data_IF_989017317048
#
_entry.id   IF_989017317048
#
_cell.length_a   1.000
_cell.length_b   1.000
_cell.length_c   1.000
_cell.angle_alpha   90.00
_cell.angle_beta   90.00
_cell.angle_gamma   90.00
#
_symmetry.space_group_name_H-M   'P 1'
#
loop_
_entity.id
_entity.type
_entity.pdbx_description
1 polymer ?
#
# COMPACT_ATOMS: atom_id res chain seq x y z
N UNK A 1 -28.78 -3.65 -15.30
CA UNK A 1 -27.94 -2.20 -14.90
C UNK A 1 -27.54 -1.65 -15.90
N UNK A 2 -28.66 -0.56 -16.72
CA UNK A 2 -28.07 0.28 -17.25
C UNK A 2 -27.50 1.53 -16.94
N UNK A 3 -26.17 1.36 -17.07
CA UNK A 3 -24.97 2.75 -17.15
C UNK A 3 -25.72 3.77 -17.83
N UNK A 4 -26.48 4.30 -17.54
CA UNK A 4 -26.81 5.41 -18.45
C UNK A 4 -25.83 6.34 -18.42
N UNK A 5 -25.67 7.06 -20.05
CA UNK A 5 -25.28 7.77 -20.87
C UNK A 5 -24.91 9.09 -20.45
N UNK A 6 -25.03 10.05 -19.21
CA UNK A 6 -25.09 10.80 -18.68
C UNK A 6 -23.84 11.35 -18.78
N UNK A 7 -22.68 10.88 -18.25
CA UNK A 7 -21.55 11.67 -18.29
C UNK A 7 -20.73 12.74 -19.46
N UNK A 8 -21.54 11.86 -20.58
CA UNK A 8 -20.59 12.30 -22.18
C UNK A 8 -20.72 14.35 -21.65
N UNK A 9 -21.73 15.07 -20.80
CA UNK A 9 -22.15 15.85 -20.69
C UNK A 9 -21.87 16.85 -19.74
N UNK A 10 -20.96 16.04 -18.92
CA UNK A 10 -20.08 16.37 -18.16
C UNK A 10 -18.28 16.96 -19.05
N UNK A 11 -17.97 16.88 -20.07
CA UNK A 11 -17.34 17.01 -20.47
C UNK A 11 -16.94 18.63 -20.70
N UNK A 12 -16.12 19.80 -19.90
CA UNK A 12 -15.39 20.46 -20.58
C UNK A 12 -14.82 20.33 -21.80
N UNK A 13 -15.62 21.27 -22.87
CA UNK A 13 -15.20 21.14 -24.19
C UNK A 13 -13.26 21.89 -24.44
N UNK A 14 -12.58 20.96 -24.58
CA UNK A 14 -10.87 21.29 -24.77
C UNK A 14 -10.42 20.95 -23.26
N UNK A 15 -10.81 19.84 -22.28
CA UNK A 15 -10.32 19.42 -21.01
C UNK A 15 -9.03 18.58 -21.40
N UNK A 16 -9.56 17.72 -22.36
CA UNK A 16 -9.26 16.38 -22.93
C UNK A 16 -7.90 16.87 -23.88
N UNK A 17 -6.58 17.81 -23.68
CA UNK A 17 -5.66 17.95 -24.39
C UNK A 17 -4.59 16.85 -24.83
N UNK A 18 -3.80 16.56 -25.60
CA UNK A 18 -2.84 15.43 -25.90
C UNK A 18 -1.74 15.67 -24.33
N UNK A 19 -1.43 16.44 -23.80
CA UNK A 19 -0.93 16.55 -22.95
C UNK A 19 -1.58 16.29 -21.60
N UNK A 20 -3.18 16.39 -21.28
CA UNK A 20 -3.62 15.68 -19.95
C UNK A 20 -3.32 14.54 -20.38
N UNK A 21 -3.88 13.60 -21.79
CA UNK A 21 -4.05 12.25 -22.14
C UNK A 21 -2.54 11.43 -21.62
N UNK A 22 -1.33 12.26 -22.26
CA UNK A 22 0.18 11.88 -21.83
C UNK A 22 0.45 11.47 -20.19
N UNK A 23 0.11 12.81 -19.28
CA UNK A 23 0.34 12.89 -18.05
C UNK A 23 -0.71 11.41 -17.14
N UNK A 24 -1.82 11.52 -17.90
CA UNK A 24 -2.86 10.06 -17.52
C UNK A 24 -2.37 9.04 -17.51
N UNK A 25 -1.61 8.82 -19.03
CA UNK A 25 -1.28 7.61 -19.41
C UNK A 25 0.22 7.19 -18.79
N UNK A 26 0.92 8.06 -17.68
CA UNK A 26 2.01 7.83 -17.54
C UNK A 26 1.81 7.69 -15.84
N UNK A 27 0.76 8.06 -15.11
CA UNK A 27 0.37 7.94 -13.87
C UNK A 27 -0.29 6.36 -13.99
N UNK A 28 -1.04 5.70 -15.08
CA UNK A 28 -1.69 4.93 -15.14
C UNK A 28 -0.59 4.03 -15.43
N UNK A 29 0.32 3.95 -15.86
CA UNK A 29 1.90 3.17 -16.17
C UNK A 29 2.66 2.72 -15.10
N UNK A 30 2.34 3.91 -14.15
CA UNK A 30 3.11 3.72 -12.83
C UNK A 30 2.63 3.21 -12.08
N UNK A 31 0.78 3.38 -12.13
CA UNK A 31 -0.22 2.94 -11.22
C UNK A 31 0.43 1.05 -10.89
N UNK A 32 0.27 0.97 -12.78
CA UNK A 32 -0.01 -0.93 -12.98
C UNK A 32 1.65 -1.22 -12.39
N UNK A 33 2.48 -0.83 -12.74
CA UNK A 33 4.23 -1.15 -11.93
C UNK A 33 3.82 -1.59 -10.61
N UNK A 34 3.36 -0.13 -9.73
CA UNK A 34 3.38 -0.54 -8.60
C UNK A 34 2.17 -1.63 -8.00
N UNK A 35 0.97 -1.92 -8.81
CA UNK A 35 0.39 -2.90 -8.31
C UNK A 35 0.78 -4.73 -8.77
N UNK A 36 1.95 -4.51 -9.67
CA UNK A 36 2.47 -5.98 -10.39
C UNK A 36 2.11 -6.54 -11.19
N UNK A 37 1.29 -5.39 -12.67
CA UNK A 37 0.69 -5.61 -13.17
C UNK A 37 2.09 -5.48 -14.78
N UNK A 38 2.97 -5.59 -14.76
CA UNK A 38 4.02 -5.04 -15.44
C UNK A 38 3.95 -5.56 -16.77
N UNK A 39 2.56 -6.32 -17.12
CA UNK A 39 2.55 -6.93 -18.73
C UNK A 39 1.64 -5.82 -19.20
N UNK A 40 0.83 -5.64 -18.57
CA UNK A 40 -0.35 -4.12 -18.35
C UNK A 40 0.69 -2.89 -19.01
N UNK A 41 1.17 -2.41 -17.81
CA UNK A 41 1.78 -1.71 -18.05
C UNK A 41 2.92 -1.20 -19.44
N UNK A 42 3.51 -1.85 -19.73
CA UNK A 42 4.25 -2.41 -20.75
C UNK A 42 3.27 -2.55 -22.41
N UNK A 43 2.19 -2.94 -21.93
CA UNK A 43 1.10 -3.02 -23.26
C UNK A 43 0.68 -1.37 -23.22
N UNK A 44 0.35 -1.30 -22.03
CA UNK A 44 -0.11 0.62 -22.42
C UNK A 44 1.17 1.26 -22.50
N UNK A 45 2.43 1.44 -22.52
CA UNK A 45 3.44 1.99 -22.62
C UNK A 45 3.55 1.81 -24.83
N UNK A 46 3.53 0.99 -25.05
CA UNK A 46 3.56 0.72 -26.39
C UNK A 46 2.30 1.48 -27.61
N UNK A 47 1.54 0.90 -26.59
CA UNK A 47 -0.23 1.82 -27.25
C UNK A 47 0.33 3.15 -27.32
N UNK A 48 0.39 3.71 -25.91
CA UNK A 48 0.37 5.39 -26.00
C UNK A 48 1.58 5.83 -26.39
N UNK A 49 2.29 4.97 -26.81
CA UNK A 49 3.86 5.53 -27.35
C UNK A 49 4.98 6.23 -26.45
N UNK A 50 4.51 5.72 -24.75
CA UNK A 50 5.46 6.07 -23.49
C UNK A 50 6.67 5.24 -23.88
N UNK A 51 7.90 5.77 -23.74
CA UNK A 51 9.25 5.44 -23.25
C UNK A 51 9.17 5.74 -21.72
N UNK A 52 9.19 4.27 -21.12
CA UNK A 52 9.72 4.89 -19.51
C UNK A 52 10.99 4.19 -19.14
N UNK A 53 11.70 5.03 -18.80
CA UNK A 53 13.27 4.70 -18.39
C UNK A 53 13.54 3.11 -17.80
N UNK A 54 13.86 2.08 -18.10
CA UNK A 54 14.47 0.99 -17.37
C UNK A 54 14.55 1.53 -15.91
N UNK A 55 15.13 2.51 -15.60
CA UNK A 55 15.92 2.54 -14.04
C UNK A 55 14.75 3.14 -13.38
N UNK A 56 13.31 3.78 -14.01
CA UNK A 56 12.34 4.02 -13.06
C UNK A 56 11.76 2.63 -12.92
N UNK A 57 11.36 1.92 -13.87
CA UNK A 57 10.74 0.45 -13.73
C UNK A 57 11.75 -1.06 -12.38
N UNK A 58 13.09 -0.76 -12.70
CA UNK A 58 13.51 -1.67 -12.15
C UNK A 58 13.43 -1.76 -10.52
N UNK A 59 13.05 -0.83 -9.64
CA UNK A 59 12.60 -0.88 -8.08
C UNK A 59 11.27 -1.51 -8.16
N UNK A 60 10.20 -1.49 -9.18
CA UNK A 60 8.99 -1.74 -8.83
C UNK A 60 8.53 -3.05 -9.35
N UNK A 61 10.22 -3.52 -10.19
CA UNK A 61 10.24 -5.03 -10.09
C UNK A 61 10.76 -5.79 -9.13
N UNK A 62 11.68 -4.83 -8.39
CA UNK A 62 11.72 -6.08 -7.25
C UNK A 62 11.13 -5.88 -6.26
N UNK A 63 10.40 -4.61 -6.15
CA UNK A 63 9.50 -5.14 -4.91
C UNK A 63 8.28 -5.70 -5.03
N UNK A 64 7.89 -5.63 -6.42
CA UNK A 64 6.80 -6.52 -6.76
C UNK A 64 7.44 -8.24 -6.49
N UNK A 65 8.71 -8.46 -6.96
CA UNK A 65 9.39 -9.86 -6.76
C UNK A 65 9.25 -10.21 -5.02
N UNK A 66 9.46 -9.26 -4.61
CA UNK A 66 9.68 -9.56 -2.71
C UNK A 66 8.09 -9.44 -2.60
N UNK A 67 7.22 -8.86 -2.69
CA UNK A 67 5.51 -8.83 -2.25
C UNK A 67 5.07 -10.32 -2.99
N UNK A 68 5.45 -10.71 -4.45
CA UNK A 68 4.43 -11.80 -4.54
C UNK A 68 5.44 -13.63 -3.85
N UNK A 69 7.02 -12.66 -3.25
CA UNK A 69 7.76 -14.03 -2.03
C UNK A 69 6.66 -13.87 -0.84
N UNK A 70 6.69 -13.18 -0.36
CA UNK A 70 5.88 -12.47 0.55
C UNK A 70 4.08 -12.92 0.73
N UNK A 71 3.65 -13.07 -0.06
CA UNK A 71 2.41 -13.78 -0.43
C UNK A 71 2.56 -15.23 -0.63
N UNK A 72 3.38 -15.64 -0.66
CA UNK A 72 3.56 -17.30 -0.58
C UNK A 72 4.71 -17.68 0.06
N UNK A 73 4.66 -16.84 1.36
CA UNK A 73 5.46 -17.11 2.91
C UNK A 73 6.65 -17.55 2.96
N UNK A 74 7.52 -16.89 0.97
CA UNK A 74 9.14 -16.89 1.17
C UNK A 74 9.48 -15.82 1.75
N UNK A 75 10.33 -15.89 3.26
CA UNK A 75 10.55 -14.32 4.06
C UNK A 75 12.12 -13.85 3.30
N UNK A 76 12.64 -14.76 2.22
CA UNK A 76 14.13 -14.66 2.55
C UNK A 76 14.56 -13.17 1.94
N UNK A 77 13.98 -13.07 0.43
CA UNK A 77 14.19 -11.58 -0.31
C UNK A 77 13.75 -10.67 0.46
N UNK A 78 12.92 -10.70 1.19
CA UNK A 78 12.44 -9.21 2.09
C UNK A 78 12.83 -9.11 2.96
N UNK A 79 14.32 -9.97 3.43
CA UNK A 79 14.78 -10.06 4.68
C UNK A 79 16.23 -9.21 4.33
N UNK A 80 17.02 -9.72 3.29
CA UNK A 80 17.72 -9.82 2.91
C UNK A 80 17.41 -8.22 1.94
N UNK A 81 16.34 -7.52 1.55
CA UNK A 81 15.79 -6.04 1.31
C UNK A 81 15.82 -5.61 2.54
N UNK A 82 15.35 -5.81 3.58
CA UNK A 82 15.56 -5.01 4.98
C UNK A 82 16.93 -4.59 5.18
N UNK A 83 17.40 -5.31 5.07
CA UNK A 83 19.35 -5.31 6.43
C UNK A 83 19.65 -4.60 5.07
N UNK A 84 19.35 -4.92 3.52
CA UNK A 84 20.64 -3.84 2.56
C UNK A 84 19.89 -2.62 2.73
N UNK A 85 18.78 -2.27 3.55
CA UNK A 85 17.88 -0.93 3.70
C UNK A 85 17.66 -0.68 5.06
N UNK A 86 18.82 -1.12 5.97
CA UNK A 86 18.37 -0.91 7.37
C UNK A 86 18.40 0.54 7.83
N UNK A 87 19.92 1.22 7.31
CA UNK A 87 20.09 2.59 7.85
C UNK A 87 18.93 3.39 7.46
N UNK A 88 18.50 3.24 5.79
CA UNK A 88 17.11 3.98 5.75
C UNK A 88 15.48 4.00 6.27
N UNK A 89 15.52 2.30 6.73
CA UNK A 89 14.33 2.09 7.59
C UNK A 89 14.56 2.66 8.97
N UNK A 90 15.34 2.59 9.41
CA UNK A 90 15.34 3.31 10.86
C UNK A 90 15.29 4.79 10.85
N UNK A 91 15.74 5.50 9.54
CA UNK A 91 15.61 6.91 9.57
C UNK A 91 14.15 6.91 9.61
N UNK A 92 13.47 6.26 8.84
CA UNK A 92 11.62 6.17 8.59
C UNK A 92 11.03 5.52 10.14
N UNK A 93 11.68 5.26 10.82
CA UNK A 93 11.36 4.46 12.29
C UNK A 93 10.54 2.98 11.62
N UNK A 94 10.65 2.62 11.17
CA UNK A 94 10.59 1.18 10.62
C UNK A 94 10.46 0.24 11.64
N UNK A 95 9.66 -0.54 11.43
CA UNK A 95 9.66 -2.10 12.16
C UNK A 95 9.22 -3.01 11.91
N UNK A 96 9.79 -2.71 10.25
CA UNK A 96 9.82 -3.94 9.18
C UNK A 96 10.54 -5.10 9.11
N UNK A 97 12.11 -4.35 9.45
CA UNK A 97 13.33 -5.85 9.70
C UNK A 97 12.89 -6.25 10.83
N UNK A 98 12.52 -6.05 12.18
CA UNK A 98 12.06 -6.51 13.15
C UNK A 98 10.80 -7.83 12.99
N UNK A 99 9.79 -7.10 12.11
CA UNK A 99 8.68 -7.87 12.19
C UNK A 99 9.06 -9.34 11.37
N UNK A 100 9.89 -9.12 10.21
CA UNK A 100 10.79 -10.15 9.29
C UNK A 100 11.54 -11.07 9.82
N UNK A 101 12.32 -10.70 10.63
CA UNK A 101 13.00 -11.73 11.59
C UNK A 101 11.78 -12.65 13.05
N UNK A 102 11.04 -11.76 13.57
CA UNK A 102 10.19 -12.27 14.12
C UNK A 102 9.22 -13.21 13.18
N UNK A 103 8.58 -12.94 11.99
CA UNK A 103 8.02 -14.21 11.23
C UNK A 103 9.05 -15.20 11.09
N UNK A 104 10.23 -14.71 10.72
CA UNK A 104 11.03 -16.17 10.26
C UNK A 104 11.25 -17.09 11.59
N UNK A 105 11.63 -16.51 12.62
CA UNK A 105 11.78 -17.01 13.81
C UNK A 105 10.63 -18.02 13.99
N UNK A 106 9.20 -17.57 13.89
CA UNK A 106 8.23 -18.39 14.11
C UNK A 106 7.73 -19.15 13.44
N UNK A 107 8.37 -19.29 12.08
CA UNK A 107 8.67 -20.34 10.72
C UNK A 107 9.28 -21.67 11.52
N UNK A 108 10.62 -21.07 12.31
CA UNK A 108 11.73 -22.19 12.70
C UNK A 108 10.56 -22.93 13.95
N UNK A 109 10.24 -22.36 14.78
CA UNK A 109 9.08 -22.48 15.82
C UNK A 109 8.31 -23.98 15.86
N UNK A 110 7.89 -23.62 13.95
CA UNK A 110 7.06 -24.37 13.83
C UNK A 110 7.52 -26.11 13.00
N UNK A 111 8.94 -25.66 12.84
CA UNK A 111 9.68 -26.88 12.83
C UNK A 111 9.36 -27.67 13.73
N UNK A 112 9.50 -27.32 15.65
CA UNK A 112 9.12 -27.85 16.56
C UNK A 112 10.73 -28.48 16.61
N UNK A 113 11.16 -29.55 17.72
CA UNK A 113 12.14 -30.02 17.93
C UNK A 113 13.48 -29.95 17.02
N UNK A 114 13.38 -30.10 15.86
CA UNK A 114 13.86 -30.56 14.54
C UNK A 114 14.83 -28.67 14.48
N UNK A 115 14.06 -28.11 14.57
CA UNK A 115 14.86 -26.46 14.29
C UNK A 115 15.04 -26.01 15.55
N UNK A 116 15.19 -26.76 16.38
CA UNK A 116 15.17 -25.70 17.81
C UNK A 116 16.68 -25.17 18.19
N UNK A 117 17.99 -26.00 17.71
CA UNK A 117 19.15 -25.53 17.35
C UNK A 117 19.18 -23.94 16.46
N UNK A 118 18.61 -23.96 14.86
CA UNK A 118 18.86 -23.20 14.31
C UNK A 118 17.69 -22.00 14.58
N UNK A 119 16.76 -21.83 15.67
CA UNK A 119 15.96 -20.97 16.46
C UNK A 119 16.86 -20.05 17.34
N UNK A 120 17.32 -21.43 18.19
CA UNK A 120 18.76 -20.70 18.94
C UNK A 120 19.58 -20.12 18.73
N UNK A 121 20.57 -20.46 17.12
CA UNK A 121 21.61 -19.95 16.59
C UNK A 121 20.64 -18.51 15.76
N UNK A 122 19.55 -18.48 14.96
CA UNK A 122 19.12 -17.39 14.34
C UNK A 122 18.24 -16.19 15.87
N UNK A 123 18.52 -16.87 16.75
CA UNK A 123 17.87 -15.78 17.91
C UNK A 123 19.01 -14.64 18.05
N UNK A 124 20.02 -14.74 17.87
CA UNK A 124 21.19 -13.97 17.47
C UNK A 124 20.96 -12.29 16.71
N UNK A 125 20.31 -12.71 15.32
CA UNK A 125 19.41 -11.48 14.95
C UNK A 125 18.53 -10.50 15.40
N UNK A 126 18.27 -11.13 16.99
CA UNK A 126 17.12 -10.10 17.67
C UNK A 126 18.03 -9.03 18.46
N UNK A 127 19.65 -9.26 18.63
CA UNK A 127 20.49 -8.24 19.17
C UNK A 127 20.66 -6.84 19.07
N UNK A 128 20.56 -6.30 17.26
CA UNK A 128 19.96 -4.90 17.46
C UNK A 128 19.06 -4.26 18.13
N UNK A 129 17.70 -5.31 18.14
CA UNK A 129 15.92 -4.98 18.85
C UNK A 129 16.01 -5.06 20.00
N UNK A 130 16.75 -5.69 20.69
CA UNK A 130 16.85 -5.64 22.24
C UNK A 130 16.28 -4.90 22.86
N UNK A 131 16.19 -3.83 22.97
CA UNK A 131 16.19 -2.17 23.79
C UNK A 131 14.69 -1.61 23.04
N UNK A 132 13.92 -1.83 21.80
CA UNK A 132 13.04 -1.28 21.48
C UNK A 132 12.21 -2.60 21.14
N UNK A 133 12.28 -4.12 21.38
CA UNK A 133 11.33 -4.81 21.24
C UNK A 133 11.47 -5.74 22.25
N UNK A 134 11.91 -5.64 23.27
CA UNK A 134 12.06 -6.32 24.47
C UNK A 134 11.24 -7.84 24.75
N UNK A 135 9.73 -7.14 24.81
CA UNK A 135 8.93 -7.78 25.68
C UNK A 135 8.27 -9.44 24.24
N UNK A 136 8.09 -8.41 22.96
CA UNK A 136 8.44 -9.79 22.00
C UNK A 136 9.29 -10.24 21.82
N UNK A 137 10.70 -10.43 22.24
CA UNK A 137 11.09 -11.35 21.87
C UNK A 137 11.71 -12.07 23.45
N UNK A 138 11.25 -11.63 24.49
CA UNK A 138 11.38 -12.34 25.78
C UNK A 138 9.70 -13.39 25.40
N UNK A 139 8.93 -12.63 24.77
CA UNK A 139 7.45 -13.95 24.14
C UNK A 139 8.20 -15.02 23.27
N UNK A 140 8.86 -14.56 22.51
CA UNK A 140 9.66 -15.95 21.11
C UNK A 140 10.33 -16.45 22.08
N UNK A 141 11.45 -16.05 23.10
CA UNK A 141 12.20 -17.00 23.40
C UNK A 141 11.43 -18.00 24.74
N UNK A 142 10.25 -17.26 25.44
CA UNK A 142 9.70 -18.33 26.12
C UNK A 142 8.61 -19.45 25.21
N UNK A 143 8.51 -19.11 23.69
CA UNK A 143 7.82 -19.70 23.65
C UNK A 143 8.50 -21.52 23.34
N UNK A 144 9.80 -21.08 23.21
CA UNK A 144 11.09 -22.62 23.02
C UNK A 144 10.80 -23.60 23.79
N UNK A 145 10.12 -23.12 24.74
CA UNK A 145 10.06 -23.98 26.49
C UNK A 145 8.60 -25.12 25.57
N UNK A 146 7.55 -24.93 24.46
CA UNK A 146 6.74 -25.70 24.38
C UNK A 146 6.75 -26.04 22.61
N UNK A 147 8.12 -26.28 22.39
CA UNK A 147 8.76 -26.64 21.03
C UNK A 147 8.02 -28.30 21.05
N UNK A 148 8.32 -28.58 22.11
CA UNK A 148 7.82 -30.46 21.98
C UNK A 148 6.29 -30.56 21.92
N UNK A 149 5.38 -29.97 22.55
CA UNK A 149 4.21 -29.61 21.99
C UNK A 149 3.43 -29.51 21.08
N UNK A 150 4.03 -28.27 20.59
CA UNK A 150 3.79 -27.83 19.65
C UNK A 150 3.42 -26.22 19.86
N UNK A 151 3.89 -25.18 19.12
CA UNK A 151 3.14 -23.66 19.31
C UNK A 151 1.71 -23.54 19.64
N UNK A 152 1.00 -24.84 18.58
CA UNK A 152 -0.57 -24.51 18.71
C UNK A 152 -0.99 -24.90 19.59
N UNK A 153 -0.21 -25.82 20.54
CA UNK A 153 -0.76 -26.16 21.82
C UNK A 153 -0.83 -25.26 23.00
N UNK A 154 0.14 -24.45 22.74
CA UNK A 154 0.41 -23.61 23.75
C UNK A 154 -0.18 -22.28 24.19
N UNK A 155 0.31 -21.54 25.27
CA UNK A 155 -0.38 -20.38 24.94
C UNK A 155 0.20 -19.41 24.15
N UNK A 156 0.98 -19.68 23.29
CA UNK A 156 1.77 -18.69 22.44
C UNK A 156 1.18 -18.88 21.32
N UNK A 157 -0.16 -19.46 20.71
CA UNK A 157 -1.04 -20.02 19.57
C UNK A 157 -1.07 -18.87 19.01
N UNK A 158 -1.51 -17.31 19.47
CA UNK A 158 -1.57 -16.19 19.05
C UNK A 158 -0.01 -15.35 17.67
N UNK A 159 0.99 -16.40 18.47
CA UNK A 159 2.07 -16.10 17.16
C UNK A 159 1.69 -16.50 16.01
N UNK A 160 0.84 -17.92 15.67
CA UNK A 160 0.19 -18.13 14.86
C UNK A 160 -0.52 -17.68 13.74
N UNK A 161 -0.91 -16.07 14.06
CA UNK A 161 -2.08 -15.81 13.13
C UNK A 161 -1.48 -15.62 11.85
N UNK A 162 -2.07 -15.78 10.91
CA UNK A 162 -2.14 -15.77 9.44
C UNK A 162 -2.07 -14.04 8.91
N UNK A 163 -3.02 -13.13 9.97
CA UNK A 163 -3.01 -11.84 9.64
C UNK A 163 -1.81 -11.17 9.97
N UNK A 164 -0.78 -11.73 10.47
CA UNK A 164 1.01 -11.42 10.06
C UNK A 164 1.23 -11.20 9.23
N UNK A 165 0.72 -11.87 7.98
CA UNK A 165 1.31 -11.87 6.31
C UNK A 165 0.79 -10.95 5.69
N UNK A 166 -0.50 -10.78 6.02
CA UNK A 166 -1.01 -9.23 5.64
C UNK A 166 -0.79 -7.78 6.01
N UNK A 167 -0.33 -8.26 7.00
CA UNK A 167 0.22 -7.09 7.81
C UNK A 167 1.92 -6.21 6.94
N UNK A 168 2.78 -7.55 7.06
CA UNK A 168 3.82 -8.05 6.53
C UNK A 168 3.77 -7.19 5.57
N UNK A 169 3.31 -7.46 3.81
CA UNK A 169 2.72 -6.65 2.90
C UNK A 169 2.65 -5.60 3.04
N UNK A 170 1.41 -5.06 3.41
CA UNK A 170 1.12 -3.72 3.97
C UNK A 170 2.37 -2.73 4.33
N UNK A 171 2.82 -3.07 5.36
CA UNK A 171 4.10 -2.16 6.21
C UNK A 171 5.26 -2.34 4.84
N UNK A 172 5.93 -3.90 4.36
CA UNK A 172 6.89 -3.61 3.26
C UNK A 172 6.53 -2.66 1.88
N UNK A 173 4.72 -2.46 1.87
CA UNK A 173 4.34 -2.12 0.39
C UNK A 173 4.79 -0.32 1.05
N UNK A 174 4.22 0.11 1.94
CA UNK A 174 4.37 1.37 2.10
C UNK A 174 5.97 1.80 2.50
N UNK A 175 6.84 1.06 3.47
CA UNK A 175 8.27 1.39 3.91
C UNK A 175 8.82 1.75 2.44
N UNK A 176 9.09 0.45 1.53
CA UNK A 176 9.42 0.57 0.27
C UNK A 176 9.24 1.85 -0.58
N UNK A 177 7.96 2.09 -0.65
CA UNK A 177 7.14 3.02 -1.28
C UNK A 177 7.68 4.71 -0.89
N UNK A 178 7.52 4.49 0.24
CA UNK A 178 8.37 5.61 0.84
C UNK A 178 9.90 6.19 0.65
N UNK A 179 10.89 4.80 0.99
CA UNK A 179 12.19 4.63 0.27
C UNK A 179 12.09 5.52 -0.71
N UNK A 180 11.48 4.77 -1.76
CA UNK A 180 11.40 5.33 -3.37
C UNK A 180 11.05 6.81 -3.48
N UNK A 181 10.65 7.57 -2.23
CA UNK A 181 10.28 8.89 -2.23
C UNK A 181 8.48 9.13 -2.96
N UNK A 182 7.94 7.47 -3.23
CA UNK A 182 6.54 7.31 -4.02
C UNK A 182 5.81 7.92 -2.77
N UNK A 183 4.61 8.15 -3.08
CA UNK A 183 3.18 8.44 -2.05
C UNK A 183 2.98 6.66 -2.58
N UNK A 184 2.48 6.26 -0.84
CA UNK A 184 2.29 5.02 -1.46
C UNK A 184 1.15 4.54 -1.52
N UNK A 185 0.02 5.30 -1.62
CA UNK A 185 -1.18 5.61 -2.70
C UNK A 185 -0.77 6.23 -3.70
N UNK A 186 -1.36 5.63 -5.13
CA UNK A 186 -1.06 6.44 -6.44
C UNK A 186 -1.86 7.21 -6.38
N UNK A 187 -1.65 8.37 -7.18
CA UNK A 187 -2.16 9.64 -7.74
C UNK A 187 -3.66 9.30 -8.38
N UNK A 188 -3.93 8.22 -8.80
CA UNK A 188 -4.73 7.34 -9.59
C UNK A 188 -5.89 7.16 -8.70
N UNK A 189 -5.37 6.50 -7.87
CA UNK A 189 -6.39 6.10 -6.71
C UNK A 189 -7.09 7.36 -6.04
N UNK A 190 -6.41 8.21 -5.38
CA UNK A 190 -6.98 9.08 -4.68
C UNK A 190 -7.38 10.04 -5.07
N UNK A 191 -7.42 10.08 -6.90
CA UNK A 191 -8.12 11.20 -7.60
C UNK A 191 -9.52 10.39 -7.69
N UNK A 192 -9.27 8.95 -7.81
CA UNK A 192 -10.54 8.25 -8.03
C UNK A 192 -11.56 8.29 -6.82
N UNK A 193 -11.12 8.28 -5.89
CA UNK A 193 -11.67 8.18 -4.33
C UNK A 193 -12.48 9.45 -4.47
N UNK A 194 -11.60 10.47 -4.60
CA UNK A 194 -12.06 11.59 -4.42
C UNK A 194 -13.05 11.89 -5.30
N UNK A 195 -13.00 11.49 -6.35
CA UNK A 195 -14.23 11.81 -7.85
C UNK A 195 -15.49 11.24 -7.05
N UNK A 196 -15.45 9.40 -6.37
CA UNK A 196 -16.36 9.06 -6.26
C UNK A 196 -17.17 9.85 -5.18
N UNK A 197 -16.28 10.66 -4.43
CA UNK A 197 -17.47 11.12 -3.42
C UNK A 197 -17.81 12.50 -4.06
N UNK A 198 -17.20 13.52 -4.69
CA UNK A 198 -17.20 14.94 -5.18
C UNK A 198 -18.50 14.53 -6.11
N UNK A 199 -18.14 13.63 -6.75
CA UNK A 199 -19.15 13.31 -8.04
C UNK A 199 -21.06 13.32 -8.09
N UNK A 200 -21.22 12.16 -6.85
CA UNK A 200 -22.16 12.53 -6.23
C UNK A 200 -23.24 13.94 -6.11
N UNK A 201 -22.10 14.60 -4.79
CA UNK A 201 -22.87 15.71 -4.45
C UNK A 201 -22.67 16.57 -5.33
N UNK A 202 -21.86 16.40 -6.61
CA UNK A 202 -22.13 17.30 -7.84
C UNK A 202 -23.39 17.57 -8.67
N UNK A 203 -24.16 16.03 -8.67
CA UNK A 203 -25.03 15.19 -9.44
C UNK A 203 -26.12 15.72 -8.82
N UNK A 204 -26.09 15.84 -7.26
CA UNK A 204 -27.52 16.34 -6.61
C UNK A 204 -27.56 17.86 -6.85
N UNK A 205 -26.29 18.24 -6.50
CA UNK A 205 -26.04 19.64 -6.94
C UNK A 205 -26.96 20.23 -7.97
N UNK A 206 -26.65 20.06 -8.91
CA UNK A 206 -27.32 19.79 -10.73
C UNK A 206 -28.57 19.80 -10.40
N UNK A 207 -28.99 18.49 -9.80
CA UNK A 207 -30.43 18.37 -10.23
C UNK A 207 -31.48 19.08 -9.16
N UNK A 208 -30.80 19.72 -8.06
CA UNK A 208 -32.24 20.53 -7.20
C UNK A 208 -32.00 22.17 -7.75
N UNK A 209 -30.69 22.78 -8.85
CA UNK A 209 -30.80 23.79 -9.68
C UNK A 209 -31.52 23.45 -10.24
N UNK A 210 -31.47 22.41 -11.52
CA UNK A 210 -32.51 22.28 -12.59
C UNK A 210 -34.06 22.44 -12.58
N UNK A 211 -34.25 21.42 -11.17
CA UNK A 211 -35.54 21.39 -10.63
C UNK A 211 -36.00 22.77 -9.97
N UNK A 212 -35.33 23.79 -9.50
CA UNK A 212 -35.47 24.83 -8.61
C UNK A 212 -35.19 26.06 -9.85
N UNK A 213 -35.46 26.10 -11.51
CA UNK A 213 -35.51 26.87 -12.05
C UNK A 213 -34.68 28.42 -11.84
N UNK A 214 -33.74 27.85 -10.81
CA UNK A 214 -32.54 29.22 -10.29
C UNK A 214 -32.06 29.39 -11.42
N UNK A 215 -31.95 30.07 -12.61
CA UNK A 215 -31.17 30.26 -13.53
C UNK A 215 -30.42 31.80 -14.00
N UNK A 216 -30.72 32.33 -12.32
CA UNK A 216 -30.08 33.59 -12.19
C UNK A 216 -28.40 33.70 -11.36
N UNK A 217 -28.79 32.23 -10.73
CA UNK A 217 -27.65 32.54 -9.43
C UNK A 217 -26.27 32.67 -10.01
N UNK A 218 -25.98 32.18 -11.22
CA UNK A 218 -24.89 32.06 -11.75
C UNK A 218 -23.96 33.16 -12.04
N UNK A 219 -24.44 34.02 -12.75
CA UNK A 219 -24.51 35.41 -13.59
C UNK A 219 -23.61 35.84 -13.04
N UNK A 220 -23.07 35.87 -11.89
CA UNK A 220 -21.79 36.83 -11.43
C UNK A 220 -20.71 36.47 -11.00
N UNK A 221 -19.85 36.85 -11.30
CA UNK A 221 -18.28 35.78 -10.51
C UNK A 221 -18.26 35.62 -9.77
N UNK A 222 -17.69 34.43 -9.64
CA UNK A 222 -17.28 34.06 -8.26
C UNK A 222 -17.54 33.41 -7.03
N UNK A 223 -17.76 31.98 -7.33
CA UNK A 223 -17.32 30.83 -6.02
C UNK A 223 -18.34 29.93 -5.85
N UNK A 224 -17.75 28.98 -6.07
CA UNK A 224 -18.06 27.41 -5.65
C UNK A 224 -18.75 27.45 -3.91
N UNK A 225 -19.44 26.89 -3.20
CA UNK A 225 -20.03 27.01 -1.96
C UNK A 225 -18.71 25.47 -1.35
N UNK A 226 -17.80 25.51 -1.67
CA UNK A 226 -17.55 24.58 -0.77
C UNK A 226 -16.44 24.97 0.41
N UNK A 227 -16.67 25.66 0.74
CA UNK A 227 -16.48 26.26 1.74
C UNK A 227 -16.94 26.06 2.79
N UNK A 228 -18.47 25.68 2.97
CA UNK A 228 -19.24 25.35 4.21
C UNK A 228 -19.74 24.11 4.47
N UNK A 229 -19.57 23.07 3.43
CA UNK A 229 -19.47 21.79 3.85
C UNK A 229 -18.59 21.14 4.53
N UNK A 230 -16.73 22.03 4.47
CA UNK A 230 -16.10 21.14 5.49
C UNK A 230 -16.23 21.69 6.35
N UNK A 231 -16.92 22.79 6.99
CA UNK A 231 -16.87 23.51 8.42
C UNK A 231 -17.85 22.73 9.22
N UNK A 232 -18.37 21.78 8.78
CA UNK A 232 -19.49 21.18 9.30
C UNK A 232 -19.58 19.93 10.60
N UNK A 233 -18.15 19.29 9.74
CA UNK A 233 -17.41 17.99 10.24
C UNK A 233 -16.81 18.37 11.20
N UNK A 234 -15.75 19.75 11.58
CA UNK A 234 -14.83 19.23 12.64
C UNK A 234 -15.50 20.08 13.91
N UNK A 235 -16.94 19.82 14.02
CA UNK A 235 -17.48 20.54 15.25
C UNK A 235 -18.85 19.68 15.73
N UNK A 236 -18.55 18.85 16.16
CA UNK A 236 -19.65 18.22 16.67
C UNK A 236 -18.79 16.13 16.84
#
# INVERSE_FOLDING_TARGET
MNFDSDISSVGIDGCWQADSQRLLNEVMVEHFFRQGMLDVAEELCQESGLSVDPSQKEPFVELNRILEALKVRVLRPALEWAVSNREMLIAQNSSLEFKLHRLYFISLLMGGTTNQREALQYAKNFQPFALNHQKDIQVLMGSLVYLRQGIENSPYVHLLDANQWADICDIFTRDACALLGLSVESPLSVSFSAGCVALPALINIKAVIEQRQCTGVWNQKDELPVSSIFFRYCLS
#
